data_IF_765984879991
#
_entry.id   IF_765984879991
#
_cell.length_a   1.000
_cell.length_b   1.000
_cell.length_c   1.000
_cell.angle_alpha   90.00
_cell.angle_beta   90.00
_cell.angle_gamma   90.00
#
_symmetry.space_group_name_H-M   'P 1'
#
loop_
_entity.id
_entity.type
_entity.pdbx_description
1 polymer ?
#
# COMPACT_ATOMS: atom_id res chain seq x y z
N UNK A 1 -13.91 -39.63 -6.25
CA UNK A 1 -13.09 -38.28 -6.14
C UNK A 1 -12.23 -37.61 -7.08
N UNK A 2 -12.97 -37.15 -8.10
CA UNK A 2 -12.52 -36.58 -9.41
C UNK A 2 -11.10 -35.34 -8.82
N UNK A 3 -10.07 -35.71 -8.80
CA UNK A 3 -8.91 -34.53 -8.33
C UNK A 3 -8.97 -33.37 -9.65
N UNK A 4 -10.07 -32.34 -9.83
CA UNK A 4 -10.60 -31.74 -11.28
C UNK A 4 -8.70 -30.65 -11.17
N UNK A 5 -7.79 -31.22 -12.12
CA UNK A 5 -6.77 -30.84 -11.98
C UNK A 5 -6.90 -29.12 -13.43
N UNK A 6 -6.61 -28.21 -12.26
CA UNK A 6 -6.61 -27.07 -12.81
C UNK A 6 -6.24 -27.11 -14.80
N UNK A 7 -7.05 -26.71 -15.51
CA UNK A 7 -6.26 -26.87 -17.08
C UNK A 7 -5.40 -25.65 -17.05
N UNK A 8 -4.06 -25.29 -17.42
CA UNK A 8 -2.91 -24.46 -17.17
C UNK A 8 -3.86 -23.18 -17.77
N UNK A 9 -3.93 -21.74 -17.39
CA UNK A 9 -4.25 -20.62 -17.98
C UNK A 9 -3.69 -20.03 -19.44
N UNK A 10 -3.86 -20.37 -20.51
CA UNK A 10 -3.52 -19.94 -21.69
C UNK A 10 -3.03 -18.37 -21.61
N UNK A 11 -2.23 -18.07 -21.52
CA UNK A 11 -1.52 -16.95 -21.31
C UNK A 11 -1.37 -16.46 -23.29
N UNK A 12 -2.08 -15.45 -23.20
CA UNK A 12 -2.25 -14.97 -24.42
C UNK A 12 -0.77 -14.15 -24.89
N UNK A 13 0.18 -14.73 -26.34
CA UNK A 13 1.40 -13.78 -26.87
C UNK A 13 1.23 -12.51 -26.88
N UNK A 14 2.54 -11.84 -26.78
CA UNK A 14 3.14 -11.13 -26.52
C UNK A 14 2.54 -9.81 -27.93
N UNK A 15 2.60 -10.24 -28.71
CA UNK A 15 2.04 -9.99 -30.17
C UNK A 15 0.02 -9.42 -30.15
N UNK A 16 -0.40 -10.20 -29.13
CA UNK A 16 -1.96 -9.94 -29.08
C UNK A 16 -2.79 -8.38 -28.48
N UNK A 17 -2.90 -8.08 -29.80
CA UNK A 17 -4.11 -6.51 -29.69
C UNK A 17 -5.14 -6.79 -28.90
N UNK A 18 -4.75 -5.97 -27.58
CA UNK A 18 -5.67 -5.98 -26.60
C UNK A 18 -6.73 -4.59 -26.58
N UNK A 19 -7.78 -4.60 -26.67
CA UNK A 19 -9.23 -3.02 -27.09
C UNK A 19 -9.08 -3.11 -25.50
N UNK A 20 -8.88 -1.78 -24.91
CA UNK A 20 -8.90 -1.36 -23.25
C UNK A 20 -10.01 0.02 -23.76
N UNK A 21 -10.72 0.14 -23.06
CA UNK A 21 -12.05 1.18 -23.14
C UNK A 21 -10.71 2.14 -22.71
N UNK A 22 -10.99 3.44 -22.98
CA UNK A 22 -10.36 4.72 -22.92
C UNK A 22 -8.53 4.75 -23.25
N UNK A 23 -8.07 3.93 -23.55
CA UNK A 23 -6.45 3.35 -24.16
C UNK A 23 -6.61 2.93 -25.66
N UNK A 24 -7.53 2.64 -26.43
CA UNK A 24 -7.74 2.31 -27.92
C UNK A 24 -6.98 0.88 -27.81
N UNK A 25 -6.71 0.05 -29.34
CA UNK A 25 -5.94 -1.10 -29.48
C UNK A 25 -4.74 -1.31 -29.52
N UNK A 26 -4.20 -1.53 -28.30
CA UNK A 26 -2.66 -1.58 -27.89
C UNK A 26 -1.88 -3.36 -27.89
N UNK A 27 -1.08 -3.48 -27.95
CA UNK A 27 -0.56 -4.65 -27.30
C UNK A 27 0.15 -4.79 -26.32
N UNK A 28 0.00 -6.63 -25.86
CA UNK A 28 0.22 -6.53 -24.68
C UNK A 28 1.60 -5.90 -24.14
N UNK A 29 2.78 -6.00 -25.61
CA UNK A 29 4.09 -5.28 -24.97
C UNK A 29 4.22 -4.06 -24.35
N UNK A 30 3.77 -3.07 -25.48
CA UNK A 30 2.89 -1.60 -24.64
C UNK A 30 1.97 -1.64 -23.74
N UNK A 31 1.16 -2.26 -23.37
CA UNK A 31 0.40 -2.91 -22.28
C UNK A 31 0.79 -1.80 -20.92
N UNK A 32 2.01 -3.00 -21.19
CA UNK A 32 2.68 -2.50 -19.83
C UNK A 32 3.32 -1.68 -19.41
N UNK A 33 3.83 -0.83 -20.59
CA UNK A 33 4.41 0.52 -20.83
C UNK A 33 3.31 1.77 -20.51
N UNK A 34 2.32 1.76 -21.40
CA UNK A 34 1.47 2.44 -21.43
C UNK A 34 0.20 2.73 -19.47
N UNK A 35 0.58 1.01 -18.69
CA UNK A 35 0.04 1.37 -17.82
C UNK A 35 1.20 2.12 -16.76
N UNK A 36 2.25 1.80 -16.56
CA UNK A 36 3.47 2.20 -16.20
C UNK A 36 3.55 3.80 -16.21
N UNK A 37 3.25 4.65 -17.57
CA UNK A 37 3.29 5.90 -17.88
C UNK A 37 2.06 6.55 -17.35
N UNK A 38 0.75 5.84 -17.35
CA UNK A 38 -0.60 6.28 -16.23
C UNK A 38 -0.33 6.49 -15.10
N UNK A 39 0.47 5.99 -14.57
CA UNK A 39 1.24 5.93 -13.33
C UNK A 39 -0.21 5.32 -12.13
N UNK A 40 -0.73 4.38 -13.04
CA UNK A 40 -1.70 4.20 -12.44
C UNK A 40 -2.06 3.20 -11.04
N UNK A 41 -0.96 2.63 -11.00
CA UNK A 41 0.15 2.07 -9.45
C UNK A 41 0.54 3.25 -8.41
N UNK A 42 0.73 3.95 -8.98
CA UNK A 42 1.66 4.97 -8.00
C UNK A 42 0.56 5.85 -6.72
N UNK A 43 -0.38 6.46 -7.33
CA UNK A 43 -1.08 6.71 -6.82
C UNK A 43 -2.02 6.24 -5.19
N UNK A 44 -2.09 5.21 -6.07
CA UNK A 44 -3.07 3.86 -5.07
C UNK A 44 -1.66 3.50 -3.27
N UNK A 45 -0.45 3.47 -4.02
CA UNK A 45 0.46 3.02 -2.98
C UNK A 45 0.65 4.44 -2.08
N UNK A 46 1.01 5.79 -2.71
CA UNK A 46 1.12 6.76 -1.76
C UNK A 46 -0.76 6.99 -0.81
N UNK A 47 -1.33 6.84 -1.65
CA UNK A 47 -2.67 7.42 -1.08
C UNK A 47 -3.08 6.15 0.14
N UNK A 48 -2.08 4.71 0.29
CA UNK A 48 -2.23 3.54 1.07
C UNK A 48 -1.51 3.94 2.02
N UNK A 49 -0.29 4.29 1.90
CA UNK A 49 0.70 4.90 3.01
C UNK A 49 0.18 5.72 3.62
N UNK A 50 -0.43 7.13 3.07
CA UNK A 50 -0.84 8.38 3.48
C UNK A 50 -1.95 7.87 4.59
N UNK A 51 -2.89 7.16 4.33
CA UNK A 51 -3.92 6.89 5.99
C UNK A 51 -3.23 5.72 6.23
N UNK A 52 -2.42 4.96 6.50
CA UNK A 52 -1.57 4.22 7.19
C UNK A 52 -0.71 5.05 8.41
N UNK A 53 -0.29 6.01 7.73
CA UNK A 53 0.70 6.73 8.70
C UNK A 53 -0.81 7.61 9.46
N UNK A 54 -1.71 8.19 8.44
CA UNK A 54 -2.68 9.30 9.47
C UNK A 54 -3.44 8.24 10.48
N UNK A 55 -3.50 7.13 10.24
CA UNK A 55 -4.33 5.86 10.97
C UNK A 55 -3.30 5.86 12.55
N UNK A 56 -1.95 5.37 12.06
CA UNK A 56 -1.16 5.60 13.22
C UNK A 56 -1.02 6.72 14.45
N UNK A 57 -1.09 8.08 13.77
CA UNK A 57 -1.18 9.53 14.07
C UNK A 57 -2.55 8.92 15.21
N UNK A 58 -3.62 8.53 14.47
CA UNK A 58 -5.08 8.58 15.29
C UNK A 58 -5.12 7.88 16.43
N UNK A 59 -4.24 7.13 16.11
CA UNK A 59 -3.99 5.75 17.06
C UNK A 59 -3.31 6.21 18.13
N UNK A 60 -2.62 7.37 17.97
CA UNK A 60 -1.80 8.00 19.31
C UNK A 60 -0.51 7.89 19.60
N UNK A 61 0.25 7.38 18.05
CA UNK A 61 1.32 7.40 17.61
C UNK A 61 2.30 6.10 18.27
N UNK A 62 1.48 5.30 18.56
CA UNK A 62 2.38 3.94 19.32
C UNK A 62 1.46 2.55 19.14
N UNK A 63 2.13 2.25 17.88
CA UNK A 63 1.15 0.91 17.16
C UNK A 63 1.55 -0.03 17.53
N UNK A 64 0.98 -1.53 17.74
CA UNK A 64 2.16 -2.29 18.11
C UNK A 64 1.75 -3.28 16.59
N UNK A 65 2.41 -4.28 16.38
CA UNK A 65 2.54 -4.69 15.07
C UNK A 65 1.12 -5.49 14.57
N UNK A 66 0.41 -5.64 16.06
CA UNK A 66 -0.78 -6.97 15.59
C UNK A 66 -2.24 -5.49 15.58
N UNK A 67 -1.63 -4.78 16.01
CA UNK A 67 -2.67 -2.93 15.47
C UNK A 67 -2.18 -2.68 14.07
N UNK A 68 -1.14 -2.70 14.10
CA UNK A 68 -0.89 -2.40 12.54
C UNK A 68 -0.84 -3.38 11.51
N UNK A 69 -1.18 -4.77 11.61
CA UNK A 69 -1.25 -5.35 10.58
C UNK A 69 -2.47 -5.37 10.42
N UNK A 70 -3.56 -4.98 11.02
CA UNK A 70 -5.37 -4.51 11.38
C UNK A 70 -5.67 -3.51 10.49
N UNK A 71 -4.65 -2.03 10.53
CA UNK A 71 -5.02 -1.03 10.25
C UNK A 71 -4.67 -1.12 8.62
N UNK A 72 -3.50 -1.87 8.45
CA UNK A 72 -2.90 -2.41 6.97
C UNK A 72 -4.23 -3.26 6.32
N UNK A 73 -4.36 -4.02 6.74
CA UNK A 73 -5.67 -4.88 6.36
C UNK A 73 -6.72 -4.17 6.24
N UNK A 74 -7.41 -2.82 6.88
CA UNK A 74 -8.89 -2.21 7.11
C UNK A 74 -8.61 -1.58 5.84
N UNK A 75 -7.54 -0.59 5.76
CA UNK A 75 -6.89 0.23 4.51
C UNK A 75 -7.03 -0.43 3.28
N UNK A 76 -6.59 -1.85 3.21
CA UNK A 76 -6.53 -2.59 1.93
C UNK A 76 -7.75 -3.07 1.28
N UNK A 77 -8.68 -3.37 2.43
CA UNK A 77 -10.08 -3.60 2.17
C UNK A 77 -11.19 -2.13 1.69
N UNK A 78 -10.72 -1.26 2.90
CA UNK A 78 -11.25 0.50 1.96
C UNK A 78 -10.89 0.79 0.43
N UNK A 79 -9.87 0.37 0.36
CA UNK A 79 -8.97 1.04 -1.21
C UNK A 79 -9.27 -0.25 -2.29
N UNK A 80 -10.37 -1.64 -1.70
CA UNK A 80 -10.61 -2.72 -2.73
C UNK A 80 -9.16 -3.50 -3.32
N UNK A 81 -8.09 -3.34 -2.93
CA UNK A 81 -6.45 -3.66 -3.31
C UNK A 81 -6.09 -5.01 -2.88
N UNK A 82 -6.38 -6.29 -3.26
CA UNK A 82 -5.48 -7.53 -3.07
C UNK A 82 -4.07 -7.56 -2.70
N UNK A 83 -3.23 -6.79 -3.67
CA UNK A 83 -1.87 -6.52 -3.57
C UNK A 83 -1.46 -5.40 -3.32
N UNK A 84 -0.71 -5.31 -3.01
CA UNK A 84 0.11 -3.73 -2.92
C UNK A 84 1.70 -3.75 -2.46
N UNK A 85 2.37 -2.91 -3.63
CA UNK A 85 3.78 -3.14 -3.51
C UNK A 85 4.46 -2.42 -2.32
N UNK A 86 3.49 -1.87 -1.03
CA UNK A 86 4.09 -1.44 -0.32
C UNK A 86 4.45 -2.47 0.61
N UNK A 87 5.38 -2.68 1.33
CA UNK A 87 5.90 -3.46 2.78
C UNK A 87 6.46 -2.70 3.99
N UNK A 88 6.10 -3.48 5.20
CA UNK A 88 6.50 -2.73 6.46
C UNK A 88 7.83 -2.53 6.45
N UNK A 89 8.62 -3.25 5.90
CA UNK A 89 9.98 -2.78 5.29
C UNK A 89 10.77 -1.82 5.12
N UNK A 90 9.59 -1.91 3.61
CA UNK A 90 10.15 -0.57 2.91
C UNK A 90 9.37 0.74 3.41
N UNK A 91 8.72 0.99 4.56
CA UNK A 91 8.36 2.04 5.13
C UNK A 91 9.28 2.00 5.90
N UNK A 92 10.05 1.42 6.66
CA UNK A 92 11.02 1.40 7.67
C UNK A 92 12.34 1.88 7.15
N UNK A 93 12.62 1.14 6.06
CA UNK A 93 14.05 1.67 4.92
C UNK A 93 13.92 2.83 4.77
N UNK A 94 12.75 3.28 3.85
CA UNK A 94 12.54 4.66 3.43
C UNK A 94 12.60 5.82 4.76
N UNK A 95 12.60 5.49 6.39
CA UNK A 95 12.46 5.69 7.00
C UNK A 95 11.11 6.80 7.60
N UNK A 96 9.91 5.97 6.68
CA UNK A 96 8.94 6.89 7.17
C UNK A 96 7.79 6.63 8.81
N UNK A 97 8.71 5.09 8.63
CA UNK A 97 7.85 4.63 9.83
C UNK A 97 9.19 4.06 11.07
N UNK A 98 9.32 4.16 11.93
CA UNK A 98 10.00 3.70 13.14
C UNK A 98 9.59 2.22 14.00
N UNK A 99 10.70 1.57 14.13
CA UNK A 99 10.04 0.82 15.19
C UNK A 99 10.79 1.20 16.33
N UNK A 100 9.84 1.25 17.35
CA UNK A 100 10.67 1.30 18.64
C UNK A 100 10.54 0.34 19.65
N UNK A 101 11.72 0.30 20.65
CA UNK A 101 11.80 -1.08 21.29
C UNK A 101 12.54 -0.39 22.43
N UNK A 102 11.60 -0.15 23.82
CA UNK A 102 11.87 0.65 25.10
C UNK A 102 12.18 -0.99 26.17
N UNK A 103 13.08 -0.74 26.80
CA UNK A 103 13.56 -1.70 27.84
C UNK A 103 12.14 -1.99 28.84
N UNK A 104 11.54 -3.10 29.25
CA UNK A 104 10.72 -3.46 29.64
C UNK A 104 8.99 -3.32 29.02
N UNK A 105 9.44 -2.62 27.65
CA UNK A 105 7.98 -3.02 26.90
C UNK A 105 7.72 -3.74 25.64
N UNK A 106 6.66 -4.07 25.19
CA UNK A 106 7.07 -4.63 23.74
C UNK A 106 7.49 -3.27 22.39
N UNK A 107 8.06 -4.09 21.57
CA UNK A 107 8.20 -2.76 20.45
C UNK A 107 6.75 -2.35 19.57
N UNK A 108 7.04 -1.08 19.58
CA UNK A 108 5.79 -0.64 19.00
C UNK A 108 6.19 0.38 17.44
N UNK A 109 5.13 0.79 16.92
CA UNK A 109 5.64 1.64 15.65
C UNK A 109 5.35 2.62 15.45
N UNK A 110 5.93 3.77 15.03
CA UNK A 110 5.20 5.23 14.89
C UNK A 110 5.79 6.02 13.79
N UNK A 111 5.54 6.49 13.54
CA UNK A 111 5.21 7.87 12.42
C UNK A 111 6.70 8.72 12.92
N UNK A 112 7.71 8.81 11.85
CA UNK A 112 8.81 10.20 11.59
C UNK A 112 8.01 11.24 11.38
N UNK A 113 9.34 12.26 11.87
CA UNK A 113 9.26 13.27 11.04
C UNK A 113 9.05 13.39 9.53
N UNK A 114 10.35 12.57 9.00
CA UNK A 114 10.16 12.74 7.38
C UNK A 114 9.25 12.36 7.00
N UNK A 115 7.84 11.60 7.72
CA UNK A 115 6.56 10.79 6.87
C UNK A 115 5.51 11.94 7.07
N UNK A 116 5.84 12.50 8.16
CA UNK A 116 4.77 13.84 8.32
C UNK A 116 5.39 15.17 7.41
N UNK A 117 6.18 15.27 7.12
CA UNK A 117 6.58 16.25 6.24
C UNK A 117 6.53 15.78 4.87
N UNK A 118 6.44 14.85 4.77
CA UNK A 118 6.58 14.63 2.84
C UNK A 118 5.08 13.95 2.60
N UNK A 119 4.14 13.79 3.59
CA UNK A 119 2.38 13.70 3.04
C UNK A 119 1.74 14.58 4.04
N UNK A 120 2.66 15.90 4.61
CA UNK A 120 1.85 16.50 4.85
C UNK A 120 1.02 16.58 6.13
N UNK A 121 1.06 15.14 6.82
CA UNK A 121 0.25 14.67 7.93
C UNK A 121 -0.06 15.63 8.93
N UNK A 122 -1.68 15.87 9.43
CA UNK A 122 -1.50 16.95 10.65
C UNK A 122 -1.67 16.18 11.62
N UNK A 123 -1.07 16.31 13.07
CA UNK A 123 -1.71 15.50 14.22
C UNK A 123 -2.74 16.60 14.58
N UNK A 124 -3.71 16.20 14.19
CA UNK A 124 -5.21 16.32 14.60
C UNK A 124 -4.90 16.64 17.03
N UNK A 125 -4.01 17.22 17.22
CA UNK A 125 -4.03 17.98 18.72
C UNK A 125 -5.90 18.62 18.48
N UNK A 126 -6.77 17.65 19.02
CA UNK A 126 -7.97 18.65 19.65
C UNK A 126 -7.11 19.51 20.86
N UNK A 127 -7.31 20.73 19.89
CA UNK A 127 -6.66 21.95 21.02
C UNK A 127 -7.74 21.70 21.98
N UNK A 128 -7.16 21.27 23.44
CA UNK A 128 -8.10 21.50 24.48
C UNK A 128 -9.08 22.38 24.81
N UNK A 129 -9.96 22.94 24.86
CA UNK A 129 -10.64 23.07 25.18
C UNK A 129 -11.00 25.09 25.82
#
# INVERSE_FOLDING_TARGET
MSKRKKRPMKVAPEDTRVIIPGIGGITISELAEKLKERGVGKGLEEQFTKSLLQSIIDAGGMVQRSQLMKMWKDIKQSLGVRRLGVSLNSLIDTGLLARVKLPGRRPFYSVTEKAMEKFNLKVDHPEST
#
